data_IF_113583979674
#
_entry.id   IF_113583979674
#
_cell.length_a   1.000
_cell.length_b   1.000
_cell.length_c   1.000
_cell.angle_alpha   90.00
_cell.angle_beta   90.00
_cell.angle_gamma   90.00
#
_symmetry.space_group_name_H-M   'P 1'
#
loop_
_entity.id
_entity.type
_entity.pdbx_description
1 polymer ?
#
# COMPACT_ATOMS: atom_id res chain seq x y z
N UNK A 1 -7.53 -20.12 -31.11
CA UNK A 1 -6.68 -18.71 -30.11
C UNK A 1 -5.70 -19.39 -29.68
N UNK A 2 -4.27 -18.37 -30.23
CA UNK A 2 -3.35 -18.88 -29.19
C UNK A 2 -3.44 -18.62 -27.92
N UNK A 3 -2.38 -19.62 -27.10
CA UNK A 3 -2.95 -19.68 -26.02
C UNK A 3 -1.74 -18.08 -24.46
N UNK A 4 -2.32 -17.05 -24.77
CA UNK A 4 -0.80 -16.15 -24.13
C UNK A 4 0.02 -17.18 -23.27
N UNK A 5 1.26 -17.24 -23.40
CA UNK A 5 2.19 -17.59 -22.36
C UNK A 5 2.01 -17.18 -20.92
N UNK A 6 1.93 -17.72 -20.30
CA UNK A 6 1.63 -16.97 -18.45
C UNK A 6 2.78 -17.01 -17.65
N UNK A 7 3.71 -15.30 -18.41
CA UNK A 7 5.21 -15.52 -17.41
C UNK A 7 4.57 -15.52 -15.39
N UNK A 8 5.30 -16.22 -15.20
CA UNK A 8 5.35 -16.17 -13.71
C UNK A 8 6.74 -15.03 -13.29
N UNK A 9 6.12 -14.26 -12.71
CA UNK A 9 7.23 -13.05 -12.41
C UNK A 9 7.53 -13.48 -10.70
N UNK A 10 9.26 -13.25 -9.99
CA UNK A 10 9.62 -13.19 -9.81
C UNK A 10 9.21 -11.88 -8.55
N UNK A 11 9.32 -12.20 -7.01
CA UNK A 11 9.30 -10.76 -6.17
C UNK A 11 9.76 -9.83 -6.25
N UNK A 12 11.09 -10.08 -6.89
CA UNK A 12 12.40 -8.60 -7.30
C UNK A 12 11.62 -8.52 -8.42
N UNK A 13 11.28 -8.93 -9.64
CA UNK A 13 10.10 -7.70 -10.47
C UNK A 13 9.49 -7.48 -10.81
N UNK A 14 8.55 -7.72 -9.68
CA UNK A 14 7.35 -7.34 -8.72
C UNK A 14 7.33 -6.46 -8.45
N UNK A 15 8.28 -6.33 -7.49
CA UNK A 15 8.74 -5.01 -6.33
C UNK A 15 9.70 -3.79 -7.48
N UNK A 16 10.27 -4.18 -8.36
CA UNK A 16 10.48 -3.22 -9.74
C UNK A 16 9.77 -2.18 -10.20
N UNK A 17 8.27 -2.95 -10.81
CA UNK A 17 7.88 -3.01 -11.61
C UNK A 17 6.66 -2.18 -10.98
N UNK A 18 6.57 -2.31 -9.31
CA UNK A 18 5.70 -1.71 -8.53
C UNK A 18 6.19 -0.63 -8.07
N UNK A 19 7.63 -0.23 -8.05
CA UNK A 19 8.19 1.21 -7.77
C UNK A 19 8.14 1.97 -8.91
N UNK A 20 8.38 1.28 -10.35
CA UNK A 20 8.41 2.28 -11.31
C UNK A 20 6.82 2.74 -11.32
N UNK A 21 5.25 2.28 -11.10
CA UNK A 21 4.15 2.33 -11.06
C UNK A 21 3.95 3.28 -10.16
N UNK A 22 5.13 3.38 -9.00
CA UNK A 22 4.69 4.24 -7.73
C UNK A 22 5.05 5.91 -8.28
N UNK A 23 5.96 5.57 -9.01
CA UNK A 23 6.37 6.98 -9.64
C UNK A 23 5.87 7.71 -10.78
N UNK A 24 5.18 6.67 -11.54
CA UNK A 24 4.02 7.39 -12.48
C UNK A 24 3.45 6.13 -13.22
N UNK A 25 2.30 6.51 -13.21
CA UNK A 25 1.23 5.29 -13.41
C UNK A 25 1.21 5.98 -15.03
N UNK A 26 1.38 6.81 -15.54
CA UNK A 26 1.03 7.34 -16.93
C UNK A 26 2.36 6.80 -18.01
N UNK A 27 4.01 7.31 -16.72
CA UNK A 27 5.18 6.28 -17.48
C UNK A 27 5.05 4.87 -17.54
N UNK A 28 4.61 4.28 -16.96
CA UNK A 28 4.04 2.99 -16.74
C UNK A 28 3.34 2.04 -17.99
N UNK A 29 2.07 2.59 -17.92
CA UNK A 29 1.27 2.22 -19.16
C UNK A 29 2.20 2.78 -20.27
N UNK A 30 2.98 3.99 -20.67
CA UNK A 30 3.86 4.22 -21.83
C UNK A 30 5.03 3.26 -22.17
N UNK A 31 5.47 2.50 -20.74
CA UNK A 31 6.83 1.37 -21.04
C UNK A 31 6.23 0.56 -21.66
N UNK A 32 5.32 -0.10 -21.21
CA UNK A 32 4.66 -1.45 -21.15
C UNK A 32 4.09 -1.04 -22.68
N UNK A 33 3.13 -0.31 -23.25
CA UNK A 33 1.90 -0.61 -24.14
C UNK A 33 2.41 -0.16 -25.47
N UNK A 34 3.21 1.35 -25.10
CA UNK A 34 3.99 1.49 -26.63
C UNK A 34 5.70 1.09 -26.75
N UNK A 35 6.31 1.27 -25.97
CA UNK A 35 7.75 0.48 -25.76
C UNK A 35 7.80 -1.18 -25.86
N UNK A 36 6.67 -1.37 -25.98
CA UNK A 36 6.82 -3.06 -26.02
C UNK A 36 7.32 -3.70 -24.64
N UNK A 37 7.78 -3.10 -23.42
CA UNK A 37 8.71 -3.37 -22.32
C UNK A 37 8.05 -4.42 -21.42
N UNK A 38 8.59 -5.96 -21.03
CA UNK A 38 7.59 -7.02 -20.39
C UNK A 38 7.31 -6.64 -18.87
N UNK A 39 6.66 -5.78 -18.58
CA UNK A 39 5.90 -5.50 -17.52
C UNK A 39 4.80 -6.30 -17.21
N UNK A 40 4.65 -6.64 -15.83
CA UNK A 40 3.24 -7.28 -15.52
C UNK A 40 1.97 -6.26 -15.78
N UNK A 41 1.00 -7.48 -15.28
CA UNK A 41 -0.64 -6.73 -15.75
C UNK A 41 -0.59 -5.56 -14.12
N UNK A 42 -1.81 -4.21 -14.32
CA UNK A 42 -1.83 -3.60 -13.37
C UNK A 42 -2.50 -4.43 -12.51
N UNK A 43 -3.28 -5.51 -13.03
CA UNK A 43 -3.65 -6.35 -12.58
C UNK A 43 -3.36 -7.27 -11.46
N UNK A 44 -2.38 -7.94 -11.95
CA UNK A 44 -1.30 -8.79 -11.13
C UNK A 44 -0.56 -7.87 -9.91
N UNK A 45 -0.18 -6.67 -10.17
CA UNK A 45 0.05 -5.51 -9.58
C UNK A 45 -0.20 -5.14 -7.72
N UNK A 46 -2.15 -5.06 -8.26
CA UNK A 46 -3.10 -5.16 -7.79
C UNK A 46 -3.35 -6.03 -6.80
N UNK A 47 -3.39 -7.64 -7.39
CA UNK A 47 -2.96 -8.46 -6.62
C UNK A 47 -2.45 -8.91 -6.04
N UNK A 48 -1.08 -8.62 -6.31
CA UNK A 48 -0.24 -8.15 -5.17
C UNK A 48 0.50 -7.24 -4.38
N UNK A 49 -0.32 -6.21 -4.45
CA UNK A 49 -0.38 -5.18 -3.45
C UNK A 49 -1.37 -5.14 -2.11
N UNK A 50 -2.83 -6.45 -2.82
CA UNK A 50 -3.85 -6.82 -1.09
C UNK A 50 -2.76 -8.12 -0.65
N UNK A 51 -1.69 -8.75 -0.91
CA UNK A 51 -1.34 -9.40 -0.05
C UNK A 51 -0.18 -8.11 0.89
N UNK A 52 -0.28 -7.27 0.86
CA UNK A 52 0.59 -6.28 2.18
C UNK A 52 -0.60 -5.97 2.78
N UNK A 53 -0.89 -6.75 4.46
CA UNK A 53 -1.26 -6.26 5.60
C UNK A 53 -1.43 -5.06 5.87
N UNK A 54 -2.56 -4.13 5.96
CA UNK A 54 -2.18 -3.07 6.15
C UNK A 54 -3.55 -2.70 7.44
N UNK A 55 -3.23 -3.02 8.57
CA UNK A 55 -4.23 -3.43 9.59
C UNK A 55 -3.84 -1.77 10.42
N UNK A 56 -5.02 -1.99 11.00
CA UNK A 56 -5.08 -0.74 11.91
C UNK A 56 -4.33 -0.53 13.14
N UNK A 57 -3.57 0.25 13.32
CA UNK A 57 -3.09 0.30 14.78
C UNK A 57 -1.46 0.25 13.71
N UNK A 58 -0.80 -0.80 15.21
CA UNK A 58 0.66 -0.28 14.67
C UNK A 58 1.73 -1.30 13.74
N UNK A 59 2.06 -0.76 12.61
CA UNK A 59 2.92 -1.20 11.71
C UNK A 59 3.22 -2.39 11.71
N UNK A 60 3.64 -3.17 12.46
CA UNK A 60 4.45 -4.27 12.76
C UNK A 60 5.30 -4.75 11.48
N UNK A 61 5.27 -4.91 10.59
CA UNK A 61 6.54 -5.30 8.73
C UNK A 61 6.70 -4.36 8.73
N UNK A 62 6.67 -2.85 8.94
CA UNK A 62 7.54 -1.62 9.08
C UNK A 62 8.64 -1.60 9.90
N UNK A 63 8.47 -1.96 11.20
CA UNK A 63 9.12 -1.89 12.13
C UNK A 63 10.11 -3.18 12.45
N UNK A 64 9.50 -4.18 12.08
CA UNK A 64 10.35 -5.24 11.31
C UNK A 64 11.36 -4.76 10.58
N UNK A 65 11.13 -4.46 9.53
CA UNK A 65 11.94 -3.59 8.23
C UNK A 65 13.19 -2.92 9.07
N UNK A 66 12.88 -1.66 9.77
CA UNK A 66 13.31 -0.65 10.01
C UNK A 66 14.18 -1.31 11.37
N UNK A 67 13.83 -2.58 12.26
CA UNK A 67 14.87 -3.25 12.94
C UNK A 67 15.88 -3.75 12.22
N UNK A 68 15.63 -4.52 11.11
CA UNK A 68 16.85 -4.93 10.15
C UNK A 68 17.41 -4.02 9.83
N UNK A 69 17.01 -3.02 9.28
CA UNK A 69 18.09 -1.81 8.67
C UNK A 69 18.44 -0.86 9.63
N UNK A 70 18.21 -1.22 11.24
CA UNK A 70 19.02 -0.92 11.90
C UNK A 70 20.19 -1.48 12.96
N UNK A 71 20.44 -2.88 11.91
CA UNK A 71 21.09 -3.84 12.91
C UNK A 71 22.52 -3.02 11.96
N UNK A 72 22.81 -2.78 11.17
CA UNK A 72 23.94 -2.33 10.28
C UNK A 72 24.59 -0.55 10.93
N UNK A 73 23.75 0.28 12.06
CA UNK A 73 23.49 1.36 12.67
C UNK A 73 23.81 1.32 14.07
N UNK A 74 24.64 2.12 14.79
CA UNK A 74 25.58 2.17 16.13
C UNK A 74 24.22 2.86 16.80
N UNK A 75 24.69 2.97 18.20
CA UNK A 75 23.72 3.54 19.01
C UNK A 75 23.26 5.12 18.93
N UNK A 76 24.22 6.01 18.41
CA UNK A 76 24.05 7.39 18.09
C UNK A 76 22.62 7.76 17.17
N UNK A 77 23.28 6.96 15.58
CA UNK A 77 22.49 6.73 15.12
C UNK A 77 20.67 6.09 14.69
N UNK A 78 20.72 5.06 15.77
CA UNK A 78 19.35 4.62 16.13
C UNK A 78 18.69 5.89 17.31
N UNK A 79 19.09 7.28 17.60
CA UNK A 79 18.59 7.78 18.26
C UNK A 79 17.73 9.02 17.13
N UNK A 80 16.00 8.62 17.43
CA UNK A 80 15.30 9.06 16.81
C UNK A 80 13.82 9.98 17.58
N UNK A 81 13.21 10.64 16.93
CA UNK A 81 11.73 11.10 17.40
C UNK A 81 10.86 10.56 17.01
N UNK A 82 9.25 10.40 17.63
CA UNK A 82 8.33 9.68 17.33
C UNK A 82 7.33 11.09 17.30
N UNK A 83 7.39 11.47 15.69
CA UNK A 83 6.07 13.00 15.39
C UNK A 83 4.92 12.19 14.95
N UNK A 84 3.94 12.86 15.51
CA UNK A 84 2.50 11.96 15.03
C UNK A 84 1.35 13.19 15.28
N UNK A 85 0.34 13.37 13.89
CA UNK A 85 -0.79 14.42 13.93
C UNK A 85 -1.69 14.24 13.10
N UNK A 86 -3.21 14.17 13.57
CA UNK A 86 -4.41 13.91 12.47
C UNK A 86 -4.59 14.59 11.76
N UNK A 87 -5.28 13.87 10.37
CA UNK A 87 -5.75 14.47 8.95
C UNK A 87 -6.99 13.77 9.00
N UNK A 88 -7.72 15.67 8.92
CA UNK A 88 -9.05 15.10 9.01
C UNK A 88 -9.44 14.78 7.26
N UNK A 89 -9.93 13.82 7.09
CA UNK A 89 -10.48 13.03 5.99
C UNK A 89 -12.00 13.77 6.14
N UNK A 90 -12.82 14.06 4.47
CA UNK A 90 -13.61 14.36 4.12
C UNK A 90 -14.66 12.87 4.26
N UNK A 91 -15.72 13.11 4.97
CA UNK A 91 -16.57 11.42 5.08
C UNK A 91 -16.97 11.08 3.69
N UNK A 92 -16.10 10.25 3.38
CA UNK A 92 -16.75 9.30 2.47
C UNK A 92 -17.66 8.28 2.51
N UNK A 93 -18.91 8.75 1.36
CA UNK A 93 -19.81 7.84 1.05
C UNK A 93 -19.64 6.33 1.60
N UNK A 94 -20.50 5.08 1.84
CA UNK A 94 -19.77 3.91 2.28
C UNK A 94 -19.52 3.32 1.41
N UNK A 95 -18.18 3.20 1.64
CA UNK A 95 -17.23 2.41 0.32
C UNK A 95 -17.23 0.83 1.06
N UNK A 96 -18.07 -0.08 -0.14
CA UNK A 96 -17.98 -1.05 0.51
C UNK A 96 -17.10 -1.69 -0.42
N UNK A 97 -15.67 -1.94 0.61
CA UNK A 97 -14.46 -2.35 0.58
C UNK A 97 -15.26 -3.94 0.37
N UNK A 98 -15.24 -4.48 -0.58
CA UNK A 98 -15.48 -5.97 -1.26
C UNK A 98 -14.68 -7.25 -0.20
N UNK A 99 -13.76 -6.29 0.82
CA UNK A 99 -12.53 -7.15 1.06
C UNK A 99 -12.59 -7.16 2.67
N UNK A 100 -13.40 -8.05 3.45
CA UNK A 100 -13.10 -7.92 5.08
C UNK A 100 -13.10 -7.06 5.79
N UNK A 101 -12.68 -5.67 5.86
CA UNK A 101 -12.72 -4.46 6.33
C UNK A 101 -13.88 -4.08 7.31
N UNK A 102 -13.93 -3.71 8.92
CA UNK A 102 -15.15 -3.75 9.05
C UNK A 102 -15.33 -2.52 9.01
N UNK A 103 -16.61 -1.85 8.49
CA UNK A 103 -17.43 -0.97 8.30
C UNK A 103 -17.31 -0.20 9.91
N UNK A 104 -16.21 0.54 9.17
CA UNK A 104 -15.96 1.86 10.14
C UNK A 104 -17.28 3.21 10.22
N UNK A 105 -18.06 2.48 11.12
CA UNK A 105 -19.30 3.75 11.66
C UNK A 105 -18.95 5.03 12.21
N UNK A 106 -19.21 6.57 12.21
CA UNK A 106 -18.86 7.44 12.88
C UNK A 106 -19.59 7.60 14.13
N UNK A 107 -18.79 7.09 15.15
CA UNK A 107 -19.23 7.61 16.43
C UNK A 107 -19.71 8.67 16.52
N UNK A 108 -20.69 8.77 16.38
CA UNK A 108 -21.60 10.28 17.02
C UNK A 108 -21.88 10.44 18.31
N UNK A 109 -21.58 10.89 18.78
CA UNK A 109 -21.65 11.65 20.27
C UNK A 109 -22.85 12.30 20.06
N UNK A 110 -24.13 11.64 20.17
CA UNK A 110 -25.08 12.48 20.72
C UNK A 110 -25.49 13.18 21.72
N UNK A 111 -25.07 14.44 21.78
CA UNK A 111 -25.30 15.27 22.90
C UNK A 111 -26.62 15.47 23.48
N UNK A 112 -26.88 15.21 24.51
CA UNK A 112 -28.46 15.51 25.23
C UNK A 112 -28.73 16.92 24.34
N UNK A 113 -29.69 17.42 23.81
CA UNK A 113 -30.34 18.23 23.79
C UNK A 113 -31.05 18.61 24.82
N UNK A 114 -30.48 19.94 25.49
CA UNK A 114 -31.30 20.20 26.68
C UNK A 114 -32.42 20.87 26.26
N UNK A 115 -33.59 20.33 27.68
CA UNK A 115 -34.89 20.80 27.65
C UNK A 115 -35.15 21.98 27.46
#
# INVERSE_FOLDING_TARGET
MKKKKRVHWTRAEISKAFTLRYFSKRAYVYVKNELHYPLPGLSSLQRWAKSIEMRNGVLHDVLNLMKLNGEVLNNSEKLTVLMFDEVKKHFMHLNFLKNNFPVKYPLIKIQPKNM
#
